data_IF_703653070697
#
_entry.id   IF_703653070697
#
_cell.length_a   1.000
_cell.length_b   1.000
_cell.length_c   1.000
_cell.angle_alpha   90.00
_cell.angle_beta   90.00
_cell.angle_gamma   90.00
#
_symmetry.space_group_name_H-M   'P 1'
#
loop_
_entity.id
_entity.type
_entity.pdbx_description
1 polymer ?
#
# COMPACT_ATOMS: atom_id res chain seq x y z
N UNK A 1 -2.76 -38.67 -42.34
CA UNK A 1 -1.84 -38.09 -41.25
C UNK A 1 -2.09 -37.07 -40.56
N UNK A 2 -3.44 -37.45 -39.26
CA UNK A 2 -4.27 -36.32 -38.84
C UNK A 2 -2.97 -36.33 -37.60
N UNK A 3 -2.81 -35.13 -37.24
CA UNK A 3 -1.99 -34.51 -36.27
C UNK A 3 -3.05 -34.31 -35.03
N UNK A 4 -2.70 -34.99 -33.84
CA UNK A 4 -3.71 -34.60 -32.27
C UNK A 4 -2.80 -33.41 -31.73
N UNK A 5 -3.74 -32.35 -31.56
CA UNK A 5 -3.91 -31.35 -31.11
C UNK A 5 -3.52 -31.41 -29.45
N UNK A 6 -2.43 -31.35 -28.72
CA UNK A 6 -2.18 -31.41 -27.34
C UNK A 6 -3.07 -30.68 -26.60
N UNK A 7 -3.24 -30.55 -24.98
CA UNK A 7 -4.14 -29.46 -24.90
C UNK A 7 -3.14 -28.41 -24.11
N UNK A 8 -2.93 -27.28 -23.99
CA UNK A 8 -2.21 -26.16 -22.97
C UNK A 8 -2.44 -26.49 -22.02
N UNK A 9 -1.49 -26.73 -20.79
CA UNK A 9 -1.91 -26.41 -19.83
C UNK A 9 -2.64 -25.12 -18.65
N UNK A 10 -3.61 -25.09 -17.99
CA UNK A 10 -4.03 -24.21 -17.66
C UNK A 10 -3.45 -22.97 -17.03
N UNK A 11 -3.33 -21.84 -17.60
CA UNK A 11 -2.77 -20.68 -17.07
C UNK A 11 -2.98 -20.02 -15.65
N UNK A 12 -2.62 -20.29 -14.87
CA UNK A 12 -2.57 -20.00 -13.71
C UNK A 12 -3.17 -18.41 -13.38
N UNK A 13 -4.10 -17.87 -14.04
CA UNK A 13 -4.55 -16.49 -13.71
C UNK A 13 -4.84 -16.08 -12.83
N UNK A 14 -4.21 -15.22 -11.72
CA UNK A 14 -4.74 -14.71 -10.83
C UNK A 14 -4.93 -13.29 -10.34
N UNK A 15 -5.59 -13.13 -11.66
CA UNK A 15 -6.15 -11.68 -11.86
C UNK A 15 -7.72 -11.58 -11.54
N UNK A 16 -8.52 -13.23 -11.44
CA UNK A 16 -9.75 -13.12 -10.72
C UNK A 16 -9.75 -12.84 -9.50
N UNK A 17 -8.47 -13.22 -8.71
CA UNK A 17 -8.71 -12.70 -7.02
C UNK A 17 -8.63 -11.52 -6.79
N UNK A 18 -8.49 -10.64 -7.52
CA UNK A 18 -8.06 -8.95 -7.70
C UNK A 18 -9.40 -8.18 -8.36
N UNK A 19 -10.00 -9.27 -9.33
CA UNK A 19 -11.36 -8.92 -10.03
C UNK A 19 -13.03 -8.81 -8.96
N UNK A 20 -12.49 -9.24 -8.15
CA UNK A 20 -13.55 -9.18 -7.00
C UNK A 20 -14.31 -8.06 -7.03
N UNK A 21 -16.21 -7.75 -6.47
CA UNK A 21 -17.06 -6.70 -6.48
C UNK A 21 -16.88 -5.75 -5.45
N UNK A 22 -15.57 -5.06 -5.88
CA UNK A 22 -15.32 -3.40 -5.87
C UNK A 22 -16.13 -2.85 -6.69
N UNK A 23 -17.15 -1.79 -5.98
CA UNK A 23 -18.31 -1.27 -6.23
C UNK A 23 -17.63 -0.06 -7.17
N UNK A 24 -18.31 0.24 -8.42
CA UNK A 24 -17.87 1.17 -9.39
C UNK A 24 -17.51 2.41 -8.63
N UNK A 25 -18.10 2.72 -8.04
CA UNK A 25 -17.92 4.31 -6.60
C UNK A 25 -16.46 3.88 -5.47
N UNK A 26 -15.89 2.71 -5.55
CA UNK A 26 -14.83 2.71 -4.73
C UNK A 26 -13.90 3.04 -5.60
N UNK A 27 -13.50 2.95 -6.70
CA UNK A 27 -12.27 3.33 -7.56
C UNK A 27 -12.07 4.50 -7.76
N UNK A 28 -13.59 5.97 -6.92
CA UNK A 28 -13.08 6.96 -7.28
C UNK A 28 -12.91 7.71 -5.65
N UNK A 29 -13.13 6.83 -5.05
CA UNK A 29 -13.22 7.62 -3.22
C UNK A 29 -12.07 8.06 -2.75
N UNK A 30 -11.50 9.42 -2.71
CA UNK A 30 -10.38 9.61 -2.54
C UNK A 30 -9.77 9.15 -1.68
N UNK A 31 -8.66 9.00 -2.28
CA UNK A 31 -7.43 8.15 -1.07
C UNK A 31 -7.03 9.32 -0.49
N UNK A 32 -6.89 9.31 0.59
CA UNK A 32 -6.62 10.05 1.92
C UNK A 32 -5.42 9.43 3.06
N UNK A 33 -5.01 9.94 3.19
CA UNK A 33 -4.06 9.40 4.49
C UNK A 33 -4.66 8.92 5.49
N UNK A 34 -6.03 9.74 6.43
CA UNK A 34 -6.73 9.21 7.25
C UNK A 34 -7.68 7.69 7.20
N UNK A 35 -8.05 7.33 5.66
CA UNK A 35 -9.37 6.68 5.33
C UNK A 35 -8.06 5.31 5.02
N UNK A 36 -6.48 5.83 4.59
CA UNK A 36 -5.78 4.47 4.88
C UNK A 36 -5.02 4.02 6.54
N UNK A 37 -5.26 4.96 6.92
CA UNK A 37 -5.11 4.36 8.64
C UNK A 37 -6.40 4.01 9.25
N UNK A 38 -7.48 4.41 8.50
CA UNK A 38 -8.58 3.40 9.77
C UNK A 38 -8.59 2.06 8.80
N UNK A 39 -7.93 1.91 7.75
CA UNK A 39 -8.34 0.69 6.94
C UNK A 39 -7.03 -0.67 7.80
N UNK A 40 -6.21 0.05 7.42
CA UNK A 40 -5.00 -0.24 8.32
C UNK A 40 -5.18 -0.77 10.06
N UNK A 41 -6.09 -0.01 10.50
CA UNK A 41 -6.48 0.19 11.95
C UNK A 41 -7.30 -1.22 12.21
N UNK A 42 -8.40 -0.91 10.97
CA UNK A 42 -9.16 -1.99 11.03
C UNK A 42 -8.75 -3.50 10.30
N UNK A 43 -7.88 -3.60 9.69
CA UNK A 43 -7.45 -4.89 9.29
C UNK A 43 -6.29 -5.50 10.35
N UNK A 44 -5.82 -4.80 10.80
CA UNK A 44 -4.91 -4.94 12.55
C UNK A 44 -5.94 -5.61 13.84
N UNK A 45 -7.16 -4.89 13.51
CA UNK A 45 -8.17 -5.45 14.61
C UNK A 45 -8.43 -6.64 14.26
N UNK A 46 -9.04 -7.19 13.16
CA UNK A 46 -9.27 -8.31 12.19
C UNK A 46 -8.61 -9.34 12.42
N UNK A 47 -6.87 -9.15 13.51
CA UNK A 47 -5.89 -10.41 13.39
C UNK A 47 -5.07 -10.20 11.89
N UNK A 48 -5.26 -9.33 11.29
CA UNK A 48 -3.89 -9.47 10.02
C UNK A 48 -2.92 -9.20 10.53
N UNK A 49 -1.85 -9.63 9.66
CA UNK A 49 -0.69 -9.06 9.80
C UNK A 49 0.06 -8.70 8.21
N UNK A 50 1.05 -7.34 8.84
CA UNK A 50 1.28 -7.16 7.53
C UNK A 50 2.67 -6.89 7.27
N UNK A 51 3.23 -8.14 6.36
CA UNK A 51 4.40 -8.00 6.50
C UNK A 51 5.56 -7.02 4.94
N UNK A 52 6.05 -6.28 5.24
CA UNK A 52 6.96 -5.34 4.60
C UNK A 52 8.48 -6.78 3.90
N UNK A 53 8.32 -6.53 2.43
CA UNK A 53 9.29 -7.94 2.44
C UNK A 53 10.48 -6.86 1.43
N UNK A 54 10.16 -5.60 1.04
CA UNK A 54 11.22 -4.80 0.55
C UNK A 54 10.34 -3.43 0.45
N UNK A 55 10.92 -2.48 0.15
CA UNK A 55 10.50 -0.99 -0.31
C UNK A 55 10.58 -0.47 -1.71
N UNK A 56 9.52 -1.09 -2.89
CA UNK A 56 10.04 -0.66 -4.26
C UNK A 56 9.84 1.05 -4.26
N UNK A 57 11.02 1.85 -4.70
CA UNK A 57 10.94 3.15 -4.92
C UNK A 57 10.09 3.31 -6.04
N UNK A 58 8.50 3.91 -5.89
CA UNK A 58 8.27 4.63 -6.98
C UNK A 58 8.66 6.05 -7.64
N UNK A 59 8.44 6.07 -8.90
CA UNK A 59 8.89 7.28 -9.92
C UNK A 59 8.10 8.42 -9.28
N UNK A 60 8.49 8.78 -7.40
CA UNK A 60 8.13 9.84 -6.78
C UNK A 60 9.04 10.98 -7.55
N UNK A 61 8.67 11.83 -8.02
CA UNK A 61 9.44 13.48 -7.99
C UNK A 61 9.50 13.58 -6.79
N UNK A 62 10.76 13.46 -6.31
CA UNK A 62 11.60 13.80 -5.08
C UNK A 62 12.45 15.57 -5.21
N UNK A 63 11.91 16.24 -6.16
CA UNK A 63 12.36 17.57 -6.13
C UNK A 63 11.79 18.98 -5.43
N UNK A 64 10.82 18.18 -4.36
CA UNK A 64 10.55 19.46 -3.60
C UNK A 64 11.21 18.93 -2.54
N UNK A 65 11.72 20.24 -2.23
CA UNK A 65 12.98 20.65 -0.94
C UNK A 65 12.44 19.65 0.21
N UNK A 66 13.27 18.41 0.25
CA UNK A 66 13.72 17.84 1.07
C UNK A 66 13.19 18.86 2.81
N UNK A 67 11.99 18.24 3.46
CA UNK A 67 11.68 18.79 4.65
C UNK A 67 12.66 17.77 5.65
N UNK A 68 13.30 19.11 6.54
CA UNK A 68 14.41 19.14 7.34
C UNK A 68 14.40 18.14 8.02
N UNK A 69 15.15 17.22 8.74
CA UNK A 69 15.14 16.14 9.34
C UNK A 69 14.52 16.47 10.35
N UNK A 70 13.33 15.52 11.53
CA UNK A 70 12.63 15.75 13.06
C UNK A 70 14.08 16.71 13.91
N UNK A 71 14.35 17.69 13.78
CA UNK A 71 15.35 18.41 15.00
C UNK A 71 14.57 17.93 16.15
N UNK A 72 15.38 16.57 17.05
CA UNK A 72 14.88 16.30 18.34
C UNK A 72 15.19 17.45 19.35
N UNK A 73 13.91 18.00 19.53
CA UNK A 73 13.85 18.94 20.59
C UNK A 73 14.95 18.97 21.45
N UNK A 74 15.37 19.55 21.50
CA UNK A 74 16.68 19.68 22.54
C UNK A 74 15.86 20.42 24.04
N UNK A 75 16.72 19.64 25.19
CA UNK A 75 15.72 20.32 25.90
C UNK A 75 15.58 21.91 26.71
N UNK A 76 14.79 22.74 26.42
CA UNK A 76 14.64 23.65 26.42
C UNK A 76 14.94 24.07 28.13
N UNK A 77 15.88 24.37 28.63
CA UNK A 77 15.94 24.61 30.41
C UNK A 77 14.77 26.10 30.62
N UNK A 78 14.40 25.91 31.31
CA UNK A 78 13.07 26.46 32.12
C UNK A 78 14.39 27.46 32.78
N UNK A 79 14.65 28.94 32.79
CA UNK A 79 15.00 29.40 33.32
C UNK A 79 13.93 29.88 34.59
N UNK A 80 14.83 29.65 36.03
CA UNK A 80 13.91 29.74 37.07
C UNK A 80 13.59 31.44 37.20
N UNK A 81 12.91 31.88 37.47
CA UNK A 81 12.27 33.17 38.77
C UNK A 81 12.92 34.24 38.37
#
# INVERSE_FOLDING_TARGET
MSRTKNPSPPQSDTRHLFAGARKPNERGASLTSDRIADDLASFRKSGGKIEVLGNTRTLTRIDGPAAPPPVEAAPRKRRAS
#
